data_IF_540773044687
#
_entry.id   IF_540773044687
#
_cell.length_a   1.000
_cell.length_b   1.000
_cell.length_c   1.000
_cell.angle_alpha   90.00
_cell.angle_beta   90.00
_cell.angle_gamma   90.00
#
_symmetry.space_group_name_H-M   'P 1'
#
loop_
_entity.id
_entity.type
_entity.pdbx_description
1 polymer ?
#
# COMPACT_ATOMS: atom_id res chain seq x y z
N UNK A 1 7.75 4.93 0.97
CA UNK A 1 8.05 6.95 1.65
C UNK A 1 8.11 7.61 0.04
N UNK A 2 8.02 9.28 0.53
CA UNK A 2 8.51 9.63 -0.62
C UNK A 2 10.17 10.54 -0.35
N UNK A 3 10.38 10.59 -2.20
CA UNK A 3 12.00 10.32 -2.27
C UNK A 3 11.68 11.20 -4.05
N UNK A 4 12.97 12.18 -3.60
CA UNK A 4 12.94 12.70 -5.21
C UNK A 4 14.23 12.10 -5.90
N UNK A 5 13.86 11.70 -7.11
CA UNK A 5 14.51 10.63 -7.85
C UNK A 5 15.66 11.67 -8.41
N UNK A 6 15.62 12.70 -8.85
CA UNK A 6 16.07 13.94 -9.37
C UNK A 6 17.67 13.73 -8.36
N UNK A 7 17.58 13.83 -7.19
CA UNK A 7 17.81 14.24 -5.57
C UNK A 7 18.95 13.14 -5.64
N UNK A 8 18.45 11.85 -5.73
CA UNK A 8 19.33 10.74 -5.41
C UNK A 8 20.08 10.21 -6.39
N UNK A 9 20.07 10.57 -7.94
CA UNK A 9 20.48 10.95 -9.02
C UNK A 9 21.61 11.50 -8.99
N UNK A 10 21.35 12.60 -8.19
CA UNK A 10 22.53 13.59 -8.30
C UNK A 10 23.56 13.52 -7.04
N UNK A 11 23.28 12.57 -6.19
CA UNK A 11 24.26 12.27 -4.90
C UNK A 11 24.92 10.48 -5.34
N UNK A 12 23.86 10.18 -5.73
CA UNK A 12 25.02 8.26 -6.04
C UNK A 12 26.24 8.52 -7.42
N UNK A 13 26.72 7.39 -6.98
CA UNK A 13 28.51 7.94 -7.82
C UNK A 13 27.79 7.31 -9.20
N UNK A 14 28.70 7.50 -10.20
CA UNK A 14 28.41 6.84 -11.63
C UNK A 14 28.30 5.28 -11.44
N UNK A 15 27.56 4.53 -11.72
CA UNK A 15 27.06 3.05 -11.80
C UNK A 15 26.68 2.43 -10.56
N UNK A 16 25.82 3.52 -9.37
CA UNK A 16 25.71 3.54 -8.25
C UNK A 16 24.43 3.22 -8.17
N UNK A 17 23.67 2.49 -7.33
CA UNK A 17 22.85 1.38 -7.41
C UNK A 17 21.70 2.29 -6.42
N UNK A 18 20.28 2.28 -6.79
CA UNK A 18 19.35 2.38 -5.82
C UNK A 18 18.42 1.71 -5.76
N UNK A 19 18.15 0.63 -4.53
CA UNK A 19 17.29 -0.12 -4.36
C UNK A 19 16.40 0.02 -4.05
N UNK A 20 14.98 -0.12 -4.35
CA UNK A 20 13.84 0.58 -3.17
C UNK A 20 12.50 -0.85 -2.60
N UNK A 21 11.61 -0.99 -2.24
CA UNK A 21 10.85 -1.95 -1.84
C UNK A 21 9.40 -0.48 -1.05
N UNK A 22 8.23 -0.55 -2.33
CA UNK A 22 7.70 0.73 -1.57
C UNK A 22 5.72 -0.46 -1.35
N UNK A 23 5.52 0.39 -0.51
CA UNK A 23 3.91 0.15 -0.54
C UNK A 23 3.09 1.09 -1.60
N UNK A 24 2.64 0.55 -1.92
CA UNK A 24 1.38 0.34 -3.14
C UNK A 24 0.14 0.94 -2.69
N UNK A 25 0.04 2.09 -4.32
CA UNK A 25 -1.59 2.95 -3.49
C UNK A 25 -2.78 2.07 -3.45
N UNK A 26 -2.79 0.69 -3.66
CA UNK A 26 -3.90 -0.41 -3.81
C UNK A 26 -3.50 -0.73 -2.20
N UNK A 27 -2.72 -0.99 -1.18
CA UNK A 27 -2.44 -1.86 -0.15
C UNK A 27 -3.55 -1.68 0.67
N UNK A 28 -4.11 -2.67 1.03
CA UNK A 28 -5.42 -2.64 2.08
C UNK A 28 -6.69 -2.58 1.38
N UNK A 29 -6.59 -2.08 -0.09
CA UNK A 29 -7.37 -1.11 -0.21
C UNK A 29 -9.08 -1.56 0.06
N UNK A 30 -9.26 -3.47 -0.07
CA UNK A 30 -10.29 -3.53 0.39
C UNK A 30 -10.98 -4.12 1.50
N UNK A 31 -9.97 -3.78 2.53
CA UNK A 31 -10.15 -3.48 4.19
C UNK A 31 -10.29 -2.48 4.48
N UNK A 32 -10.00 -0.88 4.03
CA UNK A 32 -10.32 0.20 4.06
C UNK A 32 -11.48 0.37 3.72
N UNK A 33 -11.96 0.05 2.36
CA UNK A 33 -13.19 0.43 2.16
C UNK A 33 -14.51 -0.42 2.73
N UNK A 34 -14.23 -1.60 3.36
CA UNK A 34 -14.91 -1.92 4.37
C UNK A 34 -15.31 -1.40 6.08
N UNK A 35 -14.49 -0.94 6.05
CA UNK A 35 -14.16 -0.79 7.68
C UNK A 35 -14.49 0.98 7.50
N UNK A 36 -13.75 1.65 6.79
CA UNK A 36 -13.93 3.22 6.82
C UNK A 36 -15.54 3.78 5.56
N UNK A 37 -15.64 2.83 4.59
CA UNK A 37 -16.55 2.89 3.85
C UNK A 37 -15.82 3.63 2.03
N UNK A 38 -16.30 4.31 1.41
CA UNK A 38 -15.42 4.67 -0.01
C UNK A 38 -14.88 5.83 0.18
N UNK A 39 -13.41 5.69 -0.45
CA UNK A 39 -13.15 6.98 -0.15
C UNK A 39 -11.84 7.42 -0.78
N UNK A 40 -10.80 8.37 -1.25
CA UNK A 40 -9.99 8.30 -1.84
C UNK A 40 -8.88 7.84 -1.52
N UNK A 41 -7.93 7.25 -2.90
CA UNK A 41 -6.93 7.00 -2.55
C UNK A 41 -5.57 8.13 -1.57
N UNK A 42 -4.87 7.17 -0.81
CA UNK A 42 -4.18 8.70 0.19
C UNK A 42 -3.05 8.64 -0.69
N UNK A 43 -2.27 8.12 -1.28
CA UNK A 43 -1.44 8.10 -2.43
C UNK A 43 -1.76 7.50 -3.75
N UNK A 44 -2.19 8.41 -4.36
CA UNK A 44 -2.64 7.87 -5.71
C UNK A 44 -1.59 7.70 -6.82
N UNK A 45 -0.63 7.84 -6.61
CA UNK A 45 0.58 8.17 -7.49
C UNK A 45 1.56 6.96 -7.08
N UNK A 46 1.45 6.20 -6.09
CA UNK A 46 2.29 4.98 -5.41
C UNK A 46 1.77 4.20 -6.05
N UNK A 47 2.48 3.61 -7.53
CA UNK A 47 2.38 2.66 -8.58
C UNK A 47 3.84 2.73 -9.06
N UNK A 48 3.91 1.17 -9.25
CA UNK A 48 5.44 0.84 -10.13
C UNK A 48 5.67 1.65 -11.43
N UNK A 49 4.90 1.90 -12.03
CA UNK A 49 4.74 2.68 -13.33
C UNK A 49 5.01 4.04 -13.13
N UNK A 50 4.63 4.92 -12.22
CA UNK A 50 4.62 6.40 -12.08
C UNK A 50 6.47 6.20 -11.76
N UNK A 51 6.65 5.33 -10.42
CA UNK A 51 7.72 5.47 -9.87
C UNK A 51 8.89 5.31 -11.12
N UNK A 52 8.45 4.02 -12.22
CA UNK A 52 9.91 3.65 -13.29
C UNK A 52 10.00 4.97 -14.05
N UNK A 53 8.70 5.74 -14.52
CA UNK A 53 8.85 7.11 -15.12
C UNK A 53 9.64 8.01 -14.25
N UNK A 54 9.54 8.12 -13.24
CA UNK A 54 10.47 9.30 -12.43
C UNK A 54 12.08 9.16 -12.56
N UNK A 55 11.99 8.14 -12.27
CA UNK A 55 13.09 7.34 -12.32
C UNK A 55 14.28 7.14 -13.81
N UNK A 56 13.21 6.72 -14.35
CA UNK A 56 13.98 6.94 -16.06
C UNK A 56 13.79 8.44 -16.39
N UNK A 57 13.34 9.48 -16.22
CA UNK A 57 13.29 10.83 -16.47
C UNK A 57 14.53 11.68 -15.51
N UNK A 58 14.94 11.30 -14.31
CA UNK A 58 15.97 11.33 -13.93
C UNK A 58 17.30 10.88 -14.24
N UNK A 59 17.22 10.10 -15.43
CA UNK A 59 18.46 9.88 -15.93
C UNK A 59 19.14 8.47 -15.57
N UNK A 60 18.67 7.35 -14.93
CA UNK A 60 18.64 6.21 -14.31
C UNK A 60 18.29 5.23 -15.40
N UNK A 61 19.33 3.97 -15.04
CA UNK A 61 18.81 2.87 -16.18
C UNK A 61 17.84 1.24 -15.47
N UNK A 62 16.68 1.72 -15.66
CA UNK A 62 15.89 0.64 -14.39
C UNK A 62 16.53 -1.12 -15.19
N UNK A 63 17.25 -1.74 -13.89
CA UNK A 63 17.10 -3.07 -13.82
C UNK A 63 16.67 -4.06 -13.75
N UNK A 64 15.98 -3.68 -12.71
CA UNK A 64 14.62 -4.40 -12.21
C UNK A 64 13.10 -3.70 -11.45
N UNK A 65 11.97 -4.08 -11.96
CA UNK A 65 11.21 -3.53 -11.52
C UNK A 65 9.52 -4.32 -11.35
N UNK A 66 9.10 -4.82 -10.27
CA UNK A 66 8.18 -5.44 -10.06
C UNK A 66 7.23 -5.33 -9.18
N UNK A 67 6.09 -5.64 -9.39
CA UNK A 67 4.63 -5.15 -8.75
C UNK A 67 4.22 -6.63 -8.55
N UNK A 68 3.54 -6.25 -6.91
CA UNK A 68 2.89 -7.51 -6.86
C UNK A 68 1.64 -7.38 -5.99
N UNK A 69 0.79 -8.36 -5.88
CA UNK A 69 -0.69 -8.38 -5.01
C UNK A 69 -0.80 -9.54 -4.49
N UNK A 70 -1.04 -9.04 -3.24
CA UNK A 70 -1.20 -10.73 -2.29
C UNK A 70 -2.27 -10.66 -1.24
N UNK A 71 -2.88 -11.55 -1.21
CA UNK A 71 -3.87 -11.64 0.02
C UNK A 71 -3.58 -11.66 1.51
N UNK A 72 -4.35 -11.22 2.09
CA UNK A 72 -4.06 -10.70 3.26
C UNK A 72 -5.43 -10.98 3.86
N UNK A 73 -5.34 -12.16 4.96
CA UNK A 73 -6.74 -12.39 5.52
C UNK A 73 -6.96 -12.30 6.69
N UNK A 74 -7.95 -12.49 7.73
CA UNK A 74 -8.38 -11.84 8.60
C UNK A 74 -9.05 -12.79 9.48
N UNK A 75 -8.97 -13.53 10.57
CA UNK A 75 -10.07 -14.67 10.59
C UNK A 75 -10.87 -13.67 12.14
N UNK A 76 -10.62 -12.91 12.15
CA UNK A 76 -11.52 -12.55 13.43
C UNK A 76 -11.55 -10.80 13.58
N UNK A 77 -12.63 -10.16 13.75
CA UNK A 77 -13.17 -8.78 13.43
C UNK A 77 -12.13 -7.78 14.46
N UNK A 78 -11.65 -8.66 15.65
CA UNK A 78 -10.79 -7.93 16.29
C UNK A 78 -8.81 -7.66 16.09
N UNK A 79 -8.76 -9.02 15.01
CA UNK A 79 -7.58 -8.56 15.26
C UNK A 79 -7.46 -7.76 13.90
N UNK A 80 -8.82 -7.20 13.05
CA UNK A 80 -8.80 -6.36 11.77
C UNK A 80 -8.77 -5.05 12.89
N UNK A 81 -9.47 -4.82 13.66
CA UNK A 81 -9.42 -3.49 14.71
C UNK A 81 -8.16 -3.25 15.05
N UNK A 82 -7.67 -4.28 15.60
CA UNK A 82 -6.06 -3.75 16.10
C UNK A 82 -4.92 -3.18 14.65
N UNK A 83 -5.02 -4.28 14.09
CA UNK A 83 -4.25 -3.62 12.02
C UNK A 83 -4.72 -2.42 12.06
N UNK A 84 -5.92 -2.09 11.77
CA UNK A 84 -6.35 -0.74 11.25
C UNK A 84 -6.38 0.45 12.49
N UNK A 85 -5.98 0.28 13.59
CA UNK A 85 -5.55 1.09 14.48
C UNK A 85 -3.91 1.28 14.65
N UNK A 86 -3.39 0.13 14.30
CA UNK A 86 -1.84 0.50 14.04
C UNK A 86 -1.65 0.96 12.48
N UNK A 87 -1.87 1.18 11.35
CA UNK A 87 -1.86 1.91 10.32
C UNK A 87 -3.01 2.95 10.48
N UNK A 88 -3.34 3.84 11.11
CA UNK A 88 -4.21 4.68 11.21
C UNK A 88 -4.33 5.41 10.05
N UNK A 89 -2.83 5.70 9.39
CA UNK A 89 -2.94 6.72 8.04
C UNK A 89 -3.52 5.70 6.92
N UNK A 90 -3.81 4.47 6.36
CA UNK A 90 -4.21 4.13 5.71
C UNK A 90 -6.26 3.56 5.92
N UNK A 91 -6.26 4.39 7.15
CA UNK A 91 -7.87 3.92 7.59
C UNK A 91 -8.33 5.01 8.00
N UNK A 92 -8.50 6.15 7.31
CA UNK A 92 -8.71 8.10 8.04
C UNK A 92 -10.18 7.69 8.88
N UNK A 93 -9.87 8.14 9.71
CA UNK A 93 -11.25 8.69 10.82
C UNK A 93 -11.97 6.88 11.59
N UNK A 94 -11.25 5.84 10.87
CA UNK A 94 -11.68 5.07 11.59
C UNK A 94 -11.97 5.08 13.21
N UNK A 95 -12.38 4.47 13.94
CA UNK A 95 -13.07 4.36 15.23
C UNK A 95 -13.91 3.19 15.15
N UNK A 96 -14.30 2.31 16.65
CA UNK A 96 -15.12 1.30 16.44
C UNK A 96 -16.45 1.79 16.61
N UNK A 97 -16.25 3.07 17.37
CA UNK A 97 -17.64 3.65 17.94
C UNK A 97 -18.13 5.03 16.42
N UNK A 98 -17.68 5.30 15.32
CA UNK A 98 -18.02 5.56 14.40
C UNK A 98 -18.02 4.77 13.43
N UNK A 99 -17.71 3.48 13.44
CA UNK A 99 -18.07 2.71 12.29
C UNK A 99 -18.67 1.20 12.19
N UNK A 100 -19.22 1.25 13.85
CA UNK A 100 -19.89 0.28 13.81
C UNK A 100 -20.53 -0.70 13.39
N UNK A 101 -21.65 -0.24 12.46
CA UNK A 101 -21.99 -0.38 11.02
C UNK A 101 -21.29 -1.27 10.14
N UNK A 102 -19.75 -0.87 10.08
CA UNK A 102 -19.09 -1.60 9.22
C UNK A 102 -18.51 -2.57 9.94
N UNK A 103 -18.40 -2.42 11.09
CA UNK A 103 -17.68 -3.90 12.05
C UNK A 103 -19.07 -4.79 11.97
N UNK A 104 -20.05 -4.75 11.97
CA UNK A 104 -21.39 -5.74 12.04
C UNK A 104 -21.15 -6.54 10.35
N UNK A 105 -21.26 -5.44 9.18
CA UNK A 105 -21.31 -6.13 8.03
C UNK A 105 -19.59 -7.03 8.01
N UNK A 106 -18.69 -6.64 8.57
CA UNK A 106 -17.06 -7.45 8.64
C UNK A 106 -17.22 -8.51 9.29
N UNK A 107 -18.22 -8.70 10.65
CA UNK A 107 -18.72 -9.86 11.21
C UNK A 107 -19.26 -11.30 10.28
N UNK A 108 -20.28 -10.40 9.59
CA UNK A 108 -21.34 -11.20 8.78
C UNK A 108 -20.41 -12.09 7.48
N UNK A 109 -19.30 -10.97 7.04
CA UNK A 109 -18.84 -11.61 6.00
C UNK A 109 -17.95 -12.75 6.58
N UNK A 110 -17.37 -12.32 7.49
CA UNK A 110 -16.65 -13.58 8.27
C UNK A 110 -17.30 -14.97 8.46
N UNK A 111 -18.53 -14.52 9.09
CA UNK A 111 -19.71 -15.86 9.58
C UNK A 111 -19.83 -16.63 8.27
N UNK A 112 -19.96 -15.76 7.21
CA UNK A 112 -20.58 -16.64 5.84
C UNK A 112 -19.15 -16.98 4.96
N UNK A 113 -17.70 -16.55 4.97
CA UNK A 113 -16.71 -16.94 4.23
C UNK A 113 -15.38 -17.58 5.01
N UNK A 114 -15.86 -17.48 6.41
CA UNK A 114 -14.79 -18.18 7.23
C UNK A 114 -13.43 -17.23 7.54
N UNK A 115 -13.46 -16.04 6.44
CA UNK A 115 -12.63 -14.97 6.40
C UNK A 115 -12.78 -13.51 6.01
N UNK A 116 -12.01 -12.65 6.36
CA UNK A 116 -12.24 -11.15 5.83
C UNK A 116 -10.89 -10.99 5.22
N UNK A 117 -10.77 -11.06 3.79
CA UNK A 117 -10.00 -10.90 2.62
C UNK A 117 -9.81 -9.84 2.33
N UNK A 118 -8.53 -9.10 2.41
CA UNK A 118 -8.06 -8.05 1.34
C UNK A 118 -6.48 -8.63 0.37
N UNK A 119 -5.68 -6.84 -0.08
CA UNK A 119 -4.83 -7.81 -0.72
C UNK A 119 -3.64 -6.47 -0.29
N UNK A 120 -2.42 -7.27 -0.06
CA UNK A 120 -1.54 -6.04 -0.33
C UNK A 120 -1.04 -5.77 -1.27
N UNK A 121 -0.94 -4.56 -1.76
CA UNK A 121 0.13 -3.86 -2.76
C UNK A 121 1.71 -3.80 -2.40
N UNK A 122 2.39 -4.13 -3.20
CA UNK A 122 4.06 -4.00 -3.01
C UNK A 122 4.68 -3.76 -4.45
N UNK A 123 5.71 -3.30 -4.31
CA UNK A 123 6.82 -2.86 -5.46
C UNK A 123 7.80 -2.88 -4.73
N UNK A 124 8.81 -4.06 -6.20
CA UNK A 124 10.31 -3.13 -6.03
C UNK A 124 11.27 -2.71 -7.57
N UNK A 125 11.78 -1.31 -6.95
CA UNK A 125 12.57 -1.11 -8.39
C UNK A 125 14.12 -1.37 -7.65
N UNK A 126 14.79 -1.56 -8.69
CA UNK A 126 16.61 -1.64 -8.75
C UNK A 126 16.65 -0.57 -10.08
N UNK A 127 17.33 0.31 -9.74
CA UNK A 127 17.84 1.48 -10.65
C UNK A 127 19.46 1.74 -10.58
N UNK A 128 19.99 2.02 -11.73
CA UNK A 128 21.35 2.69 -11.96
C UNK A 128 22.06 3.82 -12.22
N UNK A 129 22.53 4.44 -11.66
CA UNK A 129 23.10 6.00 -12.28
C UNK A 129 24.08 5.79 -13.19
#
# INVERSE_FOLDING_TARGET
>A
GDFDAEEIYRVLKPGGLFITQQVGAENDRELVELLCGENELPFPEQYLDCTVRKFRDAGFEILEAQECFRPIRFFDVGALVWFARIIQWEFPGFSVDANLDHLLNAQRILERDGCIEGRIHRFILVARK
#
